data_IF_067363495407
#
_entry.id   IF_067363495407
#
_cell.length_a   1.000
_cell.length_b   1.000
_cell.length_c   1.000
_cell.angle_alpha   90.00
_cell.angle_beta   90.00
_cell.angle_gamma   90.00
#
_symmetry.space_group_name_H-M   'P 1'
#
loop_
_entity.id
_entity.type
_entity.pdbx_description
1 polymer ?
#
# COMPACT_ATOMS: atom_id res chain seq x y z
N UNK A 1 19.85 -18.15 -30.70
CA UNK A 1 19.57 -19.63 -30.49
C UNK A 1 17.81 -19.97 -30.11
N UNK A 2 17.52 -20.86 -30.89
CA UNK A 2 16.17 -20.72 -30.78
C UNK A 2 15.27 -21.54 -29.46
N UNK A 3 15.85 -22.52 -28.27
CA UNK A 3 15.58 -23.04 -27.22
C UNK A 3 16.30 -22.28 -26.00
N UNK A 4 16.83 -21.34 -25.86
CA UNK A 4 17.71 -20.60 -24.50
C UNK A 4 18.80 -21.31 -24.05
N UNK A 5 19.26 -22.65 -24.95
CA UNK A 5 19.90 -23.46 -24.22
C UNK A 5 21.22 -22.83 -24.61
N UNK A 6 22.37 -22.50 -24.70
CA UNK A 6 23.68 -22.34 -25.10
C UNK A 6 24.22 -23.77 -24.40
N UNK A 7 24.81 -24.89 -24.53
CA UNK A 7 26.25 -25.60 -24.41
C UNK A 7 27.22 -25.18 -24.73
N UNK A 8 28.30 -24.79 -24.03
CA UNK A 8 29.11 -24.23 -24.01
C UNK A 8 30.31 -25.66 -24.86
N UNK A 9 29.67 -26.80 -24.89
CA UNK A 9 30.50 -27.88 -25.62
C UNK A 9 32.18 -28.22 -24.70
N UNK A 10 32.23 -28.53 -23.73
CA UNK A 10 33.36 -28.45 -23.22
C UNK A 10 34.45 -27.14 -23.19
N UNK A 11 33.72 -25.63 -23.41
CA UNK A 11 34.79 -24.33 -23.37
C UNK A 11 34.75 -24.43 -22.03
N UNK A 12 36.49 -24.53 -21.24
CA UNK A 12 36.19 -23.82 -19.93
C UNK A 12 36.71 -22.54 -20.11
N UNK A 13 36.44 -21.79 -19.28
CA UNK A 13 36.98 -20.61 -18.97
C UNK A 13 37.74 -20.25 -18.06
N UNK A 14 39.28 -20.00 -18.51
CA UNK A 14 39.96 -19.76 -17.33
C UNK A 14 39.77 -18.98 -16.82
N UNK A 15 39.89 -18.90 -15.28
CA UNK A 15 39.83 -18.34 -14.13
C UNK A 15 40.84 -17.03 -14.29
N UNK A 16 40.72 -15.69 -13.56
CA UNK A 16 41.01 -14.82 -14.07
C UNK A 16 41.27 -14.17 -15.23
N UNK A 17 40.46 -14.72 -16.11
CA UNK A 17 40.26 -14.21 -17.89
C UNK A 17 39.07 -13.19 -17.97
N UNK A 18 39.24 -12.65 -19.22
CA UNK A 18 38.17 -11.33 -19.57
C UNK A 18 37.20 -12.31 -20.11
N UNK A 19 37.14 -13.22 -20.20
CA UNK A 19 36.18 -14.23 -20.61
C UNK A 19 35.11 -14.54 -19.32
N UNK A 20 36.03 -15.49 -18.42
CA UNK A 20 34.90 -14.94 -17.43
C UNK A 20 34.43 -13.72 -16.08
N UNK A 21 35.13 -12.96 -16.25
CA UNK A 21 34.35 -11.59 -16.04
C UNK A 21 33.39 -11.02 -16.96
N UNK A 22 33.00 -11.28 -18.30
CA UNK A 22 32.08 -11.28 -18.85
C UNK A 22 31.03 -12.38 -18.62
N UNK A 23 31.32 -13.15 -18.73
CA UNK A 23 30.15 -14.10 -17.91
C UNK A 23 29.67 -14.41 -16.61
N UNK A 24 30.25 -13.63 -15.89
CA UNK A 24 29.79 -12.83 -14.29
C UNK A 24 28.48 -12.22 -14.43
N UNK A 25 28.67 -11.05 -15.76
CA UNK A 25 27.41 -9.95 -16.24
C UNK A 25 26.80 -10.93 -16.82
N UNK A 26 27.05 -11.78 -17.92
CA UNK A 26 25.87 -12.75 -18.85
C UNK A 26 25.06 -13.19 -17.65
N UNK A 27 25.85 -14.20 -16.67
CA UNK A 27 25.09 -15.24 -15.20
C UNK A 27 23.60 -13.64 -14.84
N UNK A 28 24.10 -12.58 -14.60
CA UNK A 28 23.65 -11.65 -13.64
C UNK A 28 22.34 -11.39 -14.34
N UNK A 29 22.74 -10.57 -15.92
CA UNK A 29 21.40 -10.65 -16.66
C UNK A 29 20.76 -11.22 -16.91
N UNK A 30 21.20 -13.18 -16.78
CA UNK A 30 20.15 -14.13 -16.91
C UNK A 30 19.26 -14.32 -15.71
N UNK A 31 19.82 -13.82 -14.55
CA UNK A 31 19.32 -14.25 -13.28
C UNK A 31 18.35 -13.21 -13.04
N UNK A 32 17.95 -11.97 -13.69
CA UNK A 32 17.42 -10.89 -12.94
C UNK A 32 16.02 -11.41 -14.24
N UNK A 33 16.34 -11.63 -15.91
CA UNK A 33 15.60 -12.01 -16.51
C UNK A 33 15.05 -13.48 -15.93
N UNK A 34 15.33 -14.13 -15.43
CA UNK A 34 14.76 -15.76 -14.91
C UNK A 34 14.02 -15.42 -13.72
N UNK A 35 14.18 -14.40 -12.92
CA UNK A 35 13.28 -13.79 -11.69
C UNK A 35 11.82 -13.72 -12.27
N UNK A 36 12.16 -12.04 -13.12
CA UNK A 36 10.73 -11.62 -13.94
C UNK A 36 10.01 -12.65 -14.60
N UNK A 37 10.47 -13.57 -15.43
CA UNK A 37 10.11 -14.34 -15.91
C UNK A 37 9.49 -15.65 -15.11
N UNK A 38 10.27 -16.05 -14.53
CA UNK A 38 9.52 -17.56 -13.46
C UNK A 38 8.80 -17.19 -12.46
N UNK A 39 8.52 -15.36 -11.90
CA UNK A 39 7.13 -15.09 -10.87
C UNK A 39 6.02 -14.82 -11.47
N UNK A 40 6.45 -14.39 -12.77
CA UNK A 40 5.54 -13.31 -13.48
C UNK A 40 4.75 -13.74 -14.77
N UNK A 41 5.61 -14.73 -14.98
CA UNK A 41 5.46 -15.41 -17.11
C UNK A 41 5.02 -14.34 -17.81
N UNK A 42 6.19 -13.43 -17.56
CA UNK A 42 6.10 -11.89 -18.83
C UNK A 42 7.49 -12.08 -18.87
N UNK A 43 7.59 -11.66 -20.21
CA UNK A 43 9.00 -11.52 -20.39
C UNK A 43 9.25 -10.07 -20.43
N UNK A 44 10.64 -9.84 -19.57
CA UNK A 44 10.96 -8.40 -19.51
C UNK A 44 11.46 -8.01 -20.66
N UNK A 45 11.68 -8.44 -21.65
CA UNK A 45 12.56 -7.78 -22.98
C UNK A 45 13.85 -7.84 -22.99
N UNK A 46 14.67 -7.40 -24.28
CA UNK A 46 16.10 -7.90 -24.70
C UNK A 46 16.73 -6.72 -23.35
N UNK A 47 17.91 -7.38 -22.98
CA UNK A 47 18.84 -6.61 -22.41
C UNK A 47 20.25 -6.54 -23.13
N UNK A 48 21.34 -5.66 -23.24
CA UNK A 48 22.41 -5.88 -24.04
C UNK A 48 23.09 -5.16 -22.80
N UNK A 49 24.61 -5.81 -22.37
CA UNK A 49 25.10 -5.05 -21.60
C UNK A 49 26.92 -4.86 -21.96
N UNK A 50 26.99 -4.00 -22.30
CA UNK A 50 28.69 -3.50 -22.65
C UNK A 50 29.78 -3.59 -21.54
N UNK A 51 31.03 -4.19 -21.40
CA UNK A 51 31.56 -4.26 -20.03
C UNK A 51 32.91 -4.34 -21.08
N UNK A 52 34.25 -3.78 -20.71
CA UNK A 52 35.36 -3.25 -21.64
C UNK A 52 36.77 -3.59 -20.31
N UNK A 53 37.72 -4.13 -20.53
CA UNK A 53 38.84 -4.22 -19.31
C UNK A 53 39.43 -3.27 -19.32
N UNK A 54 39.23 -2.59 -17.88
CA UNK A 54 40.30 -1.11 -17.88
C UNK A 54 39.40 0.18 -17.90
N UNK A 55 38.24 -0.03 -18.51
CA UNK A 55 37.41 0.87 -18.83
C UNK A 55 35.85 1.23 -17.61
N UNK A 56 36.15 1.91 -17.27
CA UNK A 56 35.40 2.18 -16.19
C UNK A 56 34.27 3.59 -16.48
N UNK A 57 34.69 3.74 -17.82
CA UNK A 57 33.59 4.84 -18.17
C UNK A 57 33.21 5.02 -19.46
N UNK A 58 32.31 5.07 -20.34
CA UNK A 58 31.98 5.28 -21.92
C UNK A 58 32.99 6.82 -22.40
N UNK A 59 33.88 6.48 -22.65
CA UNK A 59 35.00 7.77 -23.23
C UNK A 59 35.12 7.99 -24.49
N UNK A 60 33.86 8.77 -25.35
CA UNK A 60 33.73 9.15 -26.55
C UNK A 60 33.07 10.43 -26.51
N UNK A 61 34.45 11.55 -26.18
CA UNK A 61 33.93 12.65 -25.64
C UNK A 61 34.95 14.02 -26.89
N UNK A 62 34.99 14.28 -27.85
CA UNK A 62 35.72 14.88 -28.65
C UNK A 62 34.70 16.53 -28.42
N UNK A 63 34.43 17.06 -27.02
CA UNK A 63 34.16 18.20 -26.75
C UNK A 63 32.82 18.75 -26.68
N UNK A 64 31.83 18.08 -27.33
CA UNK A 64 31.01 18.84 -27.75
C UNK A 64 29.26 17.95 -26.85
N UNK A 65 29.93 16.58 -26.30
CA UNK A 65 28.47 16.02 -25.87
C UNK A 65 28.63 15.07 -24.84
N UNK A 66 28.57 15.84 -23.47
CA UNK A 66 29.06 15.27 -22.18
C UNK A 66 28.00 14.38 -21.67
N UNK A 67 28.03 12.94 -21.93
CA UNK A 67 27.68 11.99 -21.08
C UNK A 67 28.93 11.78 -20.28
N UNK A 68 28.38 11.61 -18.98
CA UNK A 68 29.16 11.28 -17.69
C UNK A 68 29.71 9.75 -17.71
N UNK A 69 31.03 9.72 -17.36
CA UNK A 69 31.99 8.39 -16.81
C UNK A 69 30.57 7.24 -16.80
N UNK A 70 29.97 6.85 -16.46
CA UNK A 70 29.37 6.35 -15.78
C UNK A 70 28.18 5.72 -15.58
N UNK A 71 26.78 6.52 -15.86
CA UNK A 71 25.76 5.94 -16.14
C UNK A 71 24.86 6.58 -16.65
N UNK A 72 25.08 6.69 -18.26
CA UNK A 72 23.89 7.15 -19.50
C UNK A 72 23.78 7.07 -20.47
N UNK A 73 22.55 6.16 -21.28
CA UNK A 73 22.37 5.94 -22.90
C UNK A 73 23.31 7.06 -23.53
N UNK A 74 24.64 7.18 -23.99
CA UNK A 74 25.07 8.02 -24.75
C UNK A 74 24.45 7.07 -25.84
N UNK A 75 24.42 8.14 -26.76
CA UNK A 75 23.34 7.55 -28.44
C UNK A 75 24.39 6.72 -29.36
N UNK A 76 24.59 5.84 -28.70
CA UNK A 76 25.58 4.14 -29.41
C UNK A 76 25.53 3.17 -28.48
N UNK A 77 24.88 3.00 -27.08
CA UNK A 77 24.93 1.24 -26.92
C UNK A 77 23.28 1.27 -26.77
N UNK A 78 22.79 0.40 -27.28
CA UNK A 78 21.88 -0.75 -26.99
C UNK A 78 21.61 -0.71 -25.50
N UNK A 79 22.04 -0.51 -24.48
CA UNK A 79 22.42 -1.39 -23.58
C UNK A 79 22.04 -0.38 -22.43
N UNK A 80 23.34 -1.20 -21.51
CA UNK A 80 23.64 -0.70 -20.51
C UNK A 80 25.38 -0.47 -20.31
N UNK A 81 25.96 -0.25 -19.72
CA UNK A 81 26.93 -0.10 -19.43
C UNK A 81 28.05 -0.41 -17.94
N UNK A 82 28.54 -1.44 -17.90
CA UNK A 82 29.41 -2.01 -16.94
C UNK A 82 30.27 -1.54 -16.65
N UNK A 83 30.92 -0.77 -15.60
CA UNK A 83 32.51 -0.47 -15.54
C UNK A 83 33.14 -1.50 -14.80
N UNK A 84 34.48 -1.75 -15.59
CA UNK A 84 35.78 -2.84 -14.86
C UNK A 84 35.87 -2.48 -13.77
N UNK A 85 35.81 -1.91 -12.92
CA UNK A 85 35.54 -1.68 -11.21
C UNK A 85 34.68 -2.27 -10.36
N UNK A 86 33.54 -2.20 -11.59
CA UNK A 86 32.09 -2.69 -10.80
C UNK A 86 31.79 -4.52 -11.24
N UNK A 87 32.47 -4.67 -12.52
CA UNK A 87 32.03 -6.26 -12.90
C UNK A 87 32.12 -7.23 -11.81
N UNK A 88 32.23 -7.02 -10.36
CA UNK A 88 32.73 -7.97 -9.25
C UNK A 88 31.23 -7.54 -8.08
N UNK A 89 30.36 -6.81 -8.49
CA UNK A 89 29.24 -6.43 -8.16
C UNK A 89 28.08 -7.09 -8.91
N UNK A 90 27.42 -8.23 -8.42
CA UNK A 90 26.31 -7.98 -9.01
C UNK A 90 24.96 -7.51 -8.53
N UNK A 91 24.82 -6.92 -7.86
CA UNK A 91 23.98 -5.66 -7.43
C UNK A 91 23.91 -4.82 -8.50
N UNK A 92 24.91 -4.63 -8.33
CA UNK A 92 25.52 -3.05 -9.72
C UNK A 92 24.84 -3.75 -10.67
N UNK A 93 25.29 -4.85 -11.13
CA UNK A 93 24.91 -5.38 -12.57
C UNK A 93 23.60 -6.10 -12.86
N UNK A 94 22.67 -5.93 -11.84
CA UNK A 94 21.43 -6.13 -12.09
C UNK A 94 20.66 -4.68 -11.44
N UNK A 95 21.31 -3.94 -11.14
CA UNK A 95 20.84 -2.90 -10.88
C UNK A 95 20.50 -1.97 -12.29
N UNK A 96 21.89 -1.89 -13.42
CA UNK A 96 21.62 -1.27 -14.70
C UNK A 96 20.80 -2.30 -15.21
N UNK A 97 20.38 -3.13 -15.25
CA UNK A 97 19.43 -4.30 -15.92
C UNK A 97 18.38 -3.73 -15.63
N UNK A 98 18.10 -2.90 -13.98
CA UNK A 98 16.78 -2.48 -13.70
C UNK A 98 16.26 -1.44 -14.68
N UNK A 99 16.80 -0.76 -14.64
CA UNK A 99 16.97 0.47 -15.68
C UNK A 99 16.92 -0.19 -17.21
N UNK A 100 17.52 -1.23 -17.72
CA UNK A 100 17.17 -1.44 -18.96
C UNK A 100 15.72 -1.82 -19.08
N UNK A 101 15.41 -2.23 -18.13
CA UNK A 101 13.81 -2.80 -17.97
C UNK A 101 13.13 -1.91 -18.20
N UNK A 102 13.32 -0.81 -17.14
CA UNK A 102 12.40 0.67 -17.30
C UNK A 102 12.28 1.40 -18.69
N UNK A 103 13.83 1.29 -19.47
CA UNK A 103 13.81 1.22 -20.89
C UNK A 103 13.07 0.81 -21.75
N UNK A 104 12.85 -0.27 -21.60
CA UNK A 104 12.21 -1.58 -22.29
C UNK A 104 10.30 -0.80 -22.70
N UNK A 105 10.32 -0.66 -21.62
CA UNK A 105 8.89 -0.20 -20.86
C UNK A 105 8.35 1.22 -21.73
N UNK A 106 9.35 2.07 -21.48
CA UNK A 106 9.00 3.60 -21.15
C UNK A 106 9.71 4.31 -22.35
N UNK A 107 10.50 3.17 -23.63
CA UNK A 107 11.61 4.26 -24.44
C UNK A 107 12.69 4.81 -24.25
N UNK A 108 12.62 5.17 -22.76
CA UNK A 108 13.73 5.70 -22.50
C UNK A 108 13.24 5.80 -20.59
N UNK A 109 14.41 4.92 -19.72
CA UNK A 109 15.30 4.25 -18.35
C UNK A 109 14.64 6.10 -17.50
N UNK A 110 14.66 6.98 -18.00
CA UNK A 110 14.96 8.18 -17.56
C UNK A 110 13.75 9.18 -18.20
N UNK A 111 12.67 8.71 -18.01
CA UNK A 111 11.63 9.21 -18.84
C UNK A 111 11.28 10.41 -18.97
N UNK A 112 10.82 11.40 -19.95
CA UNK A 112 9.92 12.89 -19.68
C UNK A 112 9.38 12.82 -18.50
N UNK A 113 8.46 13.74 -17.89
CA UNK A 113 9.32 15.35 -17.84
C UNK A 113 10.40 15.37 -17.20
N UNK A 114 11.70 14.95 -17.81
CA UNK A 114 13.24 15.74 -17.14
C UNK A 114 13.83 16.77 -17.73
N UNK A 115 13.85 17.46 -16.68
CA UNK A 115 14.76 18.50 -17.61
C UNK A 115 16.65 18.02 -17.74
N UNK A 116 17.20 18.95 -18.29
CA UNK A 116 17.77 18.52 -18.23
C UNK A 116 18.95 18.81 -16.58
N UNK A 117 18.12 19.45 -15.75
CA UNK A 117 18.83 19.30 -14.46
C UNK A 117 18.42 18.15 -13.28
N UNK A 118 17.82 17.51 -14.15
CA UNK A 118 17.00 16.10 -13.21
C UNK A 118 18.43 15.58 -13.56
N UNK A 119 18.42 14.59 -14.56
CA UNK A 119 19.54 14.39 -14.90
C UNK A 119 21.03 14.25 -14.92
N UNK A 120 21.29 15.54 -14.70
CA UNK A 120 22.58 16.29 -13.79
C UNK A 120 22.35 16.29 -12.86
N UNK A 121 21.75 16.46 -11.33
CA UNK A 121 21.84 15.96 -10.35
C UNK A 121 21.10 14.45 -9.85
N UNK A 122 20.76 13.74 -10.58
CA UNK A 122 21.10 12.37 -10.33
C UNK A 122 22.23 12.02 -11.13
N UNK A 123 22.27 11.88 -12.56
CA UNK A 123 23.74 10.84 -12.55
C UNK A 123 25.03 11.88 -12.83
N UNK A 124 25.07 12.84 -13.20
CA UNK A 124 26.50 13.54 -13.22
C UNK A 124 26.76 13.91 -12.08
N UNK A 125 26.37 14.23 -11.25
CA UNK A 125 26.63 15.45 -9.65
C UNK A 125 27.00 13.40 -8.62
N UNK A 126 26.19 12.48 -8.99
CA UNK A 126 26.70 11.14 -8.06
C UNK A 126 25.43 11.67 -6.96
N UNK A 127 25.00 10.68 -6.48
CA UNK A 127 24.34 10.60 -4.78
C UNK A 127 24.42 9.52 -3.88
N UNK A 128 24.26 9.24 -2.79
CA UNK A 128 24.35 8.73 -2.06
C UNK A 128 22.58 8.08 -1.84
N UNK A 129 22.58 6.76 -1.37
CA UNK A 129 20.96 6.18 -0.84
C UNK A 129 20.18 7.16 -0.52
N UNK A 130 20.73 7.50 0.59
CA UNK A 130 20.05 8.50 1.57
C UNK A 130 19.91 10.70 1.15
N UNK A 131 20.15 10.78 0.27
CA UNK A 131 20.41 11.84 -0.29
C UNK A 131 19.23 12.52 -1.07
N UNK A 132 18.74 13.42 -0.45
CA UNK A 132 17.47 14.09 -1.46
C UNK A 132 18.39 14.64 -2.85
N UNK A 133 17.20 14.08 -3.94
CA UNK A 133 17.07 14.22 -5.68
C UNK A 133 15.91 14.56 -5.75
N UNK A 134 15.73 14.44 -7.04
CA UNK A 134 14.30 14.54 -7.73
C UNK A 134 13.51 13.39 -7.70
N UNK A 135 12.14 13.43 -8.13
CA UNK A 135 11.42 12.44 -8.20
C UNK A 135 11.70 10.70 -8.69
N UNK A 136 11.99 11.66 -9.92
CA UNK A 136 12.59 10.72 -11.28
C UNK A 136 13.84 9.94 -10.64
N UNK A 137 14.78 10.48 -10.21
CA UNK A 137 16.11 9.70 -9.35
C UNK A 137 15.62 8.78 -8.49
N UNK A 138 15.39 9.31 -7.19
CA UNK A 138 14.78 8.41 -6.81
C UNK A 138 13.43 7.31 -6.95
N UNK A 139 13.22 7.22 -7.79
CA UNK A 139 12.11 6.43 -8.40
C UNK A 139 12.92 5.67 -8.88
N UNK A 140 13.78 5.86 -10.08
CA UNK A 140 14.37 4.93 -11.28
C UNK A 140 15.66 4.48 -10.76
N UNK A 141 16.21 5.01 -9.83
CA UNK A 141 17.28 4.46 -9.12
C UNK A 141 16.72 3.83 -7.58
N UNK A 142 15.83 3.57 -7.23
CA UNK A 142 15.11 2.81 -6.05
C UNK A 142 14.47 1.51 -6.78
N UNK A 143 13.66 1.37 -7.76
CA UNK A 143 13.37 0.30 -8.61
C UNK A 143 14.84 -0.22 -8.80
N UNK A 144 15.75 0.31 -9.76
CA UNK A 144 16.85 -0.40 -10.17
C UNK A 144 17.38 -1.02 -8.82
N UNK A 145 17.50 -0.71 -7.44
CA UNK A 145 18.00 -1.26 -6.39
C UNK A 145 17.23 -2.01 -5.98
N UNK A 146 16.13 -1.99 -5.99
CA UNK A 146 15.02 -2.80 -5.02
C UNK A 146 15.32 -4.30 -5.95
N UNK A 147 15.16 -4.24 -7.74
CA UNK A 147 15.41 -5.36 -8.31
C UNK A 147 16.76 -5.99 -7.81
N UNK A 148 18.33 -4.99 -7.70
CA UNK A 148 19.23 -5.97 -7.39
C UNK A 148 18.70 -7.25 -6.28
N UNK A 149 18.32 -6.01 -5.30
CA UNK A 149 17.69 -6.81 -4.05
C UNK A 149 16.85 -8.01 -3.85
N UNK A 150 15.60 -7.87 -4.51
CA UNK A 150 14.83 -8.91 -4.79
C UNK A 150 15.54 -10.14 -5.56
N UNK A 151 16.57 -10.06 -6.96
CA UNK A 151 16.83 -11.02 -7.15
C UNK A 151 18.06 -11.75 -6.82
N UNK A 152 18.83 -11.05 -5.95
CA UNK A 152 19.97 -11.63 -4.78
C UNK A 152 19.49 -12.36 -3.26
N UNK A 153 18.15 -12.10 -3.45
CA UNK A 153 17.06 -12.64 -2.11
C UNK A 153 17.55 -11.91 -1.04
N UNK A 154 17.90 -10.93 -0.79
CA UNK A 154 18.62 -10.13 0.64
C UNK A 154 18.81 -8.70 0.38
N UNK A 155 18.44 -7.79 1.46
CA UNK A 155 17.88 -6.14 2.09
C UNK A 155 19.32 -6.10 1.48
N UNK A 156 20.85 -6.59 1.53
CA UNK A 156 21.90 -5.26 1.20
C UNK A 156 22.33 -5.36 0.08
N UNK A 157 22.81 -4.14 -0.23
CA UNK A 157 23.21 -3.65 -1.47
C UNK A 157 24.93 -3.58 -1.42
N UNK A 158 25.45 -4.56 -1.99
CA UNK A 158 26.85 -5.21 -2.30
C UNK A 158 27.57 -4.38 -2.83
N UNK A 159 28.57 -3.20 -3.13
CA UNK A 159 29.39 -2.14 -3.65
C UNK A 159 30.69 -3.23 -4.15
N UNK A 160 31.07 -2.91 -5.41
CA UNK A 160 32.42 -3.86 -5.45
C UNK A 160 33.86 -3.97 -4.91
N UNK A 161 33.69 -2.81 -3.78
CA UNK A 161 34.62 -2.57 -2.77
C UNK A 161 34.18 -3.60 -1.81
N UNK A 162 33.18 -4.40 -1.97
CA UNK A 162 32.94 -4.99 -0.67
C UNK A 162 32.31 -4.23 0.51
N UNK A 163 31.97 -3.33 0.59
CA UNK A 163 31.22 -2.87 1.75
C UNK A 163 29.80 -2.89 0.85
N UNK A 164 28.84 -2.99 2.17
CA UNK A 164 27.34 -3.42 2.18
C UNK A 164 26.61 -2.49 2.67
N UNK A 165 25.29 -2.13 2.05
CA UNK A 165 24.28 -1.57 3.27
C UNK A 165 22.36 -1.76 3.14
N UNK A 166 22.30 -2.18 4.29
CA UNK A 166 21.29 -2.99 4.60
C UNK A 166 19.91 -1.63 4.63
N UNK A 167 19.07 -2.27 3.31
CA UNK A 167 18.26 -0.83 2.77
C UNK A 167 16.83 -1.16 3.26
N UNK A 168 16.48 -2.31 4.07
CA UNK A 168 15.06 -2.71 4.71
C UNK A 168 14.89 -1.90 6.31
N UNK A 169 16.02 -1.44 6.64
CA UNK A 169 16.36 -0.42 7.69
C UNK A 169 15.60 0.99 7.98
N UNK A 170 15.16 1.82 6.56
CA UNK A 170 14.61 2.93 6.64
C UNK A 170 13.47 2.76 7.71
N UNK A 171 13.17 3.42 8.96
CA UNK A 171 12.02 3.59 9.77
C UNK A 171 12.03 4.84 10.38
N UNK A 172 10.99 5.28 11.05
CA UNK A 172 10.64 6.75 12.60
C UNK A 172 11.52 5.98 13.67
N UNK A 173 11.77 6.79 14.07
CA UNK A 173 12.37 7.95 14.03
C UNK A 173 13.96 7.97 12.63
N UNK A 174 13.65 9.15 12.36
CA UNK A 174 14.68 9.40 11.31
C UNK A 174 15.79 9.64 11.88
N UNK A 175 17.32 8.97 11.71
CA UNK A 175 18.78 9.62 11.72
C UNK A 175 18.71 11.14 11.24
N UNK A 176 19.22 11.64 12.37
CA UNK A 176 19.35 13.44 12.13
C UNK A 176 19.77 13.81 10.79
N UNK A 177 21.09 12.79 9.64
CA UNK A 177 21.68 12.99 9.11
C UNK A 177 20.93 12.33 7.69
N UNK A 178 19.71 12.15 7.92
CA UNK A 178 18.90 11.45 6.69
C UNK A 178 17.76 12.09 5.96
N UNK A 179 17.30 12.29 5.15
CA UNK A 179 16.13 12.88 4.08
C UNK A 179 14.85 12.06 4.73
N UNK A 180 14.08 12.33 4.10
CA UNK A 180 12.56 11.85 4.11
C UNK A 180 11.71 12.06 2.94
N UNK A 181 11.07 10.93 2.72
CA UNK A 181 9.89 11.01 1.54
C UNK A 181 10.63 10.59 0.25
N UNK A 182 9.52 10.92 -0.69
CA UNK A 182 9.63 10.12 -2.01
C UNK A 182 10.74 10.80 -2.98
N UNK A 183 11.66 11.48 -2.59
CA UNK A 183 13.11 12.35 -2.51
C UNK A 183 13.83 11.42 -2.95
N UNK A 184 14.35 10.42 -2.06
CA UNK A 184 15.34 9.66 -1.72
C UNK A 184 15.28 8.24 -1.95
N UNK A 185 16.07 7.76 -2.54
CA UNK A 185 16.31 6.60 -3.17
C UNK A 185 15.82 5.55 -2.32
N UNK A 186 16.88 5.58 -0.91
CA UNK A 186 16.91 4.57 0.12
C UNK A 186 15.38 4.17 0.56
N UNK A 187 14.58 5.44 0.74
CA UNK A 187 12.93 5.38 1.11
C UNK A 187 12.75 4.52 -0.16
N UNK A 188 12.23 4.77 -1.12
CA UNK A 188 11.71 4.15 -2.11
C UNK A 188 11.94 2.71 -2.00
N UNK A 189 13.73 2.77 -1.68
CA UNK A 189 13.72 0.96 -1.94
C UNK A 189 13.20 0.23 -0.99
N UNK A 190 13.49 0.70 0.73
CA UNK A 190 12.74 0.29 1.38
C UNK A 190 11.30 0.06 1.52
N UNK A 191 10.81 1.01 1.03
CA UNK A 191 9.43 0.80 0.68
C UNK A 191 8.60 0.03 -0.40
N UNK A 192 9.62 -0.60 -1.68
CA UNK A 192 9.14 -1.04 -2.62
C UNK A 192 9.28 -2.25 -1.87
N UNK A 193 10.83 -2.72 -1.68
CA UNK A 193 11.33 -3.75 -0.15
C UNK A 193 10.23 -4.64 0.76
N UNK A 194 9.47 -3.81 1.40
CA UNK A 194 8.89 -3.81 2.51
C UNK A 194 7.42 -4.59 1.69
N UNK A 195 6.48 -4.10 1.06
CA UNK A 195 5.71 -4.38 -0.14
C UNK A 195 5.96 -5.83 -0.62
N UNK A 196 7.44 -5.87 -0.65
CA UNK A 196 7.39 -7.21 -1.40
C UNK A 196 8.17 -8.69 -0.55
N UNK A 197 8.26 -8.38 0.72
CA UNK A 197 9.30 -9.30 1.54
C UNK A 197 8.11 -9.63 2.26
N UNK A 198 8.83 -10.96 3.25
CA UNK A 198 7.87 -11.87 3.94
C UNK A 198 7.68 -11.53 5.46
N UNK A 199 9.09 -10.22 5.40
CA UNK A 199 9.70 -9.94 7.09
C UNK A 199 9.13 -8.69 7.98
N UNK A 200 7.50 -8.84 7.74
CA UNK A 200 6.84 -8.02 8.56
C UNK A 200 7.35 -7.51 9.93
N UNK A 201 7.86 -6.06 9.99
CA UNK A 201 7.69 -5.41 10.62
C UNK A 201 7.47 -3.84 11.40
N UNK A 202 7.17 -3.70 12.45
CA UNK A 202 6.37 -2.21 12.66
C UNK A 202 5.29 -2.33 11.82
N UNK A 203 4.76 -1.02 10.75
CA UNK A 203 3.91 -0.70 9.80
C UNK A 203 3.88 -1.76 8.74
N UNK A 204 4.87 -2.44 8.33
CA UNK A 204 4.98 -3.39 7.19
C UNK A 204 4.36 -5.03 8.07
N UNK A 205 2.67 -5.21 7.58
CA UNK A 205 2.33 -6.18 8.16
C UNK A 205 2.01 -7.35 7.28
N UNK A 206 2.02 -7.14 6.08
CA UNK A 206 1.70 -8.18 4.77
C UNK A 206 2.72 -7.96 3.80
N UNK A 207 2.62 -9.69 2.99
CA UNK A 207 3.34 -9.73 2.13
C UNK A 207 2.65 -9.03 0.34
N UNK A 208 2.77 -8.28 -0.28
CA UNK A 208 2.26 -8.18 -1.56
C UNK A 208 2.71 -9.29 -2.90
N UNK A 209 4.33 -9.21 -2.46
CA UNK A 209 5.72 -10.38 -3.30
C UNK A 209 5.90 -9.27 -4.79
N UNK A 210 6.14 -10.18 -5.50
CA UNK A 210 7.06 -9.21 -6.68
C UNK A 210 6.23 -8.84 -8.23
N UNK A 211 5.40 -9.69 -7.74
CA UNK A 211 3.91 -9.52 -9.00
C UNK A 211 3.61 -8.30 -8.92
N UNK A 212 2.76 -7.86 -8.05
CA UNK A 212 1.95 -6.85 -8.38
C UNK A 212 2.83 -5.19 -8.56
N UNK A 213 4.03 -5.25 -7.85
CA UNK A 213 4.93 -4.07 -8.37
C UNK A 213 5.42 -4.22 -9.43
N UNK A 214 6.06 -5.32 -9.98
CA UNK A 214 6.01 -5.51 -11.52
C UNK A 214 5.31 -5.00 -12.41
N UNK A 215 4.21 -5.51 -12.04
CA UNK A 215 2.41 -5.36 -12.86
C UNK A 215 2.38 -3.69 -13.53
N UNK A 216 2.61 -2.67 -12.21
CA UNK A 216 2.71 -1.72 -12.21
C UNK A 216 3.65 -0.92 -13.14
N UNK A 217 5.07 -1.31 -13.02
CA UNK A 217 6.62 -1.00 -13.65
C UNK A 217 6.24 -1.25 -14.85
N UNK A 218 5.94 -2.63 -15.08
CA UNK A 218 5.66 -3.16 -16.42
C UNK A 218 4.70 -2.42 -17.86
N UNK A 219 3.67 -2.09 -16.93
CA UNK A 219 2.03 -1.65 -17.84
C UNK A 219 1.81 -0.71 -17.95
N UNK A 220 3.12 0.59 -17.56
CA UNK A 220 2.67 2.06 -17.42
C UNK A 220 3.67 2.80 -18.10
N UNK A 221 3.58 4.06 -18.99
CA UNK A 221 4.75 4.72 -19.38
C UNK A 221 4.94 5.87 -18.65
N UNK A 222 3.84 5.93 -17.76
CA UNK A 222 3.60 7.25 -16.22
C UNK A 222 4.35 7.71 -15.43
N UNK A 223 4.93 6.81 -14.70
CA UNK A 223 5.75 6.55 -13.74
C UNK A 223 7.01 7.29 -13.08
N UNK A 224 6.68 8.61 -13.37
CA UNK A 224 8.25 8.85 -13.26
C UNK A 224 8.42 9.17 -11.75
N UNK A 225 7.79 8.87 -11.13
CA UNK A 225 7.99 8.30 -9.62
C UNK A 225 7.37 7.30 -8.80
N UNK A 226 7.32 7.88 -7.74
CA UNK A 226 6.81 6.54 -6.65
C UNK A 226 5.81 6.85 -5.99
N UNK A 227 5.23 8.33 -6.52
CA UNK A 227 4.11 9.11 -5.86
C UNK A 227 2.85 8.31 -7.47
N UNK A 228 3.64 8.16 -8.25
CA UNK A 228 2.94 7.92 -9.43
C UNK A 228 2.99 6.52 -9.06
N UNK A 229 3.83 5.58 -9.20
CA UNK A 229 3.36 4.11 -8.83
C UNK A 229 2.36 3.79 -7.75
N UNK A 230 2.33 4.63 -6.45
CA UNK A 230 1.59 4.52 -5.46
C UNK A 230 -0.18 5.17 -5.89
N UNK A 231 -0.41 6.08 -7.04
CA UNK A 231 -1.58 6.33 -7.66
C UNK A 231 -1.93 5.04 -8.86
N UNK A 232 -1.32 4.41 -9.60
CA UNK A 232 -0.86 3.02 -10.54
C UNK A 232 -1.70 2.16 -9.32
N UNK A 233 -0.64 1.91 -7.93
CA UNK A 233 -1.15 0.90 -7.60
C UNK A 233 -2.75 1.05 -6.56
N UNK A 234 -3.24 2.42 -6.29
CA UNK A 234 -5.05 2.41 -5.74
C UNK A 234 -5.50 2.29 -7.40
N UNK A 235 -5.01 2.75 -8.48
CA UNK A 235 -5.60 2.34 -9.50
C UNK A 235 -6.02 1.07 -10.10
N UNK A 236 -5.19 0.15 -9.76
CA UNK A 236 -5.43 -1.47 -9.86
C UNK A 236 -6.29 -2.03 -8.92
N UNK A 237 -6.45 -1.48 -7.87
CA UNK A 237 -7.32 -2.22 -6.99
C UNK A 237 -6.55 -2.80 -6.01
N UNK A 238 -5.35 -2.50 -6.12
CA UNK A 238 -4.40 -3.21 -4.66
C UNK A 238 -4.81 -2.75 -3.14
N UNK A 239 -4.65 -3.58 -1.92
CA UNK A 239 -4.79 -2.80 -1.19
C UNK A 239 -4.19 -1.66 -0.82
N UNK A 240 -4.90 -1.05 -0.02
CA UNK A 240 -4.08 0.12 -0.15
C UNK A 240 -3.47 0.76 1.58
N UNK A 241 -4.67 0.38 2.24
CA UNK A 241 -4.59 0.37 3.92
C UNK A 241 -3.47 -0.43 4.35
N UNK A 242 -2.92 -1.86 4.27
CA UNK A 242 -1.81 -2.27 4.00
C UNK A 242 -0.17 -1.64 3.81
N UNK A 243 -0.69 -1.11 2.47
CA UNK A 243 0.60 -0.72 1.63
C UNK A 243 0.83 0.47 1.93
N UNK A 244 -0.12 1.29 2.40
CA UNK A 244 0.29 2.51 3.06
C UNK A 244 1.19 3.03 3.90
N UNK A 245 0.72 1.47 4.93
CA UNK A 245 1.86 1.05 6.28
C UNK A 245 3.14 0.88 5.71
N UNK A 246 3.30 -0.03 4.92
CA UNK A 246 4.69 -0.42 4.34
C UNK A 246 4.94 0.81 4.25
N UNK A 247 4.81 1.62 2.68
CA UNK A 247 5.16 2.78 2.50
C UNK A 247 5.59 4.17 3.65
N UNK A 248 4.83 4.03 4.68
CA UNK A 248 4.76 4.66 5.40
C UNK A 248 5.98 4.59 6.12
N UNK A 249 6.34 3.21 7.30
CA UNK A 249 7.53 2.77 7.34
C UNK A 249 8.60 3.17 7.11
N UNK A 250 8.36 3.22 5.84
CA UNK A 250 9.81 3.59 4.66
C UNK A 250 9.70 5.66 4.79
N UNK A 251 9.39 6.28 6.07
CA UNK A 251 9.21 7.80 5.68
C UNK A 251 8.56 8.08 4.64
N UNK A 252 7.70 7.69 3.75
CA UNK A 252 6.99 8.42 2.77
C UNK A 252 5.61 8.23 3.06
N UNK A 253 5.03 9.73 3.53
CA UNK A 253 4.16 9.86 4.16
C UNK A 253 2.87 10.23 2.94
N UNK A 254 2.44 8.86 2.73
CA UNK A 254 0.76 9.02 1.60
C UNK A 254 -0.32 8.95 2.48
N UNK A 255 -0.32 8.78 3.60
CA UNK A 255 -1.71 8.76 4.61
C UNK A 255 -2.43 9.93 4.40
N UNK A 256 -3.51 9.81 3.97
CA UNK A 256 -4.85 11.10 4.65
C UNK A 256 -5.02 10.64 6.18
N UNK A 257 -5.52 11.45 6.99
CA UNK A 257 -5.84 11.16 8.41
C UNK A 257 -7.86 10.53 8.07
N UNK A 258 -8.22 9.94 8.84
CA UNK A 258 -9.36 9.20 8.84
C UNK A 258 -10.28 10.83 8.97
N UNK A 259 -11.63 10.87 8.76
CA UNK A 259 -12.62 11.87 9.21
C UNK A 259 -13.28 11.28 9.40
N UNK A 260 -14.30 11.82 10.63
CA UNK A 260 -15.65 11.52 11.80
C UNK A 260 -15.95 12.58 11.72
N UNK A 261 -17.56 12.41 11.81
CA UNK A 261 -18.62 13.13 11.83
C UNK A 261 -19.84 12.99 12.45
N UNK A 262 -19.81 12.81 13.92
CA UNK A 262 -20.54 11.83 14.60
C UNK A 262 -22.26 12.65 15.27
N UNK A 263 -23.48 12.25 14.65
CA UNK A 263 -24.23 13.23 15.16
C UNK A 263 -24.68 12.60 16.58
N UNK A 264 -25.14 14.43 17.36
CA UNK A 264 -25.72 14.59 18.38
C UNK A 264 -27.33 13.70 18.75
N UNK A 265 -27.40 13.15 19.93
CA UNK A 265 -28.03 12.23 20.42
C UNK A 265 -29.30 12.91 21.63
N UNK A 266 -30.40 12.44 21.00
CA UNK A 266 -31.71 12.93 22.00
C UNK A 266 -32.09 11.73 22.89
N UNK A 267 -32.61 11.53 23.69
CA UNK A 267 -33.57 10.56 24.40
C UNK A 267 -34.08 10.98 25.52
N UNK A 268 -35.18 9.74 26.02
CA UNK A 268 -36.24 10.07 27.16
C UNK A 268 -35.40 9.59 28.34
N UNK A 269 -35.70 10.10 29.43
CA UNK A 269 -35.03 9.84 30.59
C UNK A 269 -35.69 8.66 30.68
N UNK A 270 -34.59 7.44 31.66
CA UNK A 270 -35.31 6.07 31.86
C UNK A 270 -35.45 5.27 30.19
N UNK A 271 -34.72 5.38 29.41
CA UNK A 271 -34.58 5.08 28.11
C UNK A 271 -33.40 4.43 27.38
N UNK A 272 -32.65 3.45 27.61
CA UNK A 272 -31.80 3.17 26.73
C UNK A 272 -31.51 3.68 24.94
N UNK A 273 -30.33 3.66 24.35
CA UNK A 273 -30.28 3.57 22.96
C UNK A 273 -29.38 2.53 22.26
N UNK A 274 -29.88 1.55 21.99
CA UNK A 274 -28.86 0.38 21.41
C UNK A 274 -28.77 0.93 20.06
N UNK A 275 -27.54 0.49 19.74
CA UNK A 275 -27.11 1.20 17.85
C UNK A 275 -27.40 2.66 18.07
N UNK A 276 -27.31 2.90 18.69
CA UNK A 276 -27.68 4.62 18.84
C UNK A 276 -26.76 5.30 17.20
N UNK A 277 -25.21 5.14 17.16
CA UNK A 277 -24.48 5.58 15.89
C UNK A 277 -24.10 4.53 15.42
N UNK A 278 -23.82 3.99 13.99
CA UNK A 278 -23.52 2.84 13.33
C UNK A 278 -22.25 3.75 13.00
N UNK A 279 -20.85 3.56 13.54
CA UNK A 279 -19.33 4.38 13.40
C UNK A 279 -18.91 4.30 11.83
N UNK A 280 -19.41 3.29 10.95
CA UNK A 280 -18.51 3.55 10.07
C UNK A 280 -20.29 4.35 8.74
N UNK A 281 -20.72 4.58 8.80
CA UNK A 281 -22.12 6.00 8.43
C UNK A 281 -21.49 6.77 8.72
N UNK A 282 -20.33 7.14 9.84
CA UNK A 282 -19.88 8.61 10.11
C UNK A 282 -18.63 8.41 10.27
N UNK A 283 -17.75 7.33 9.39
CA UNK A 283 -16.34 7.52 9.67
C UNK A 283 -15.76 7.44 8.20
N UNK A 284 -14.59 7.83 7.46
CA UNK A 284 -14.07 7.06 6.39
C UNK A 284 -13.02 7.76 6.27
N UNK A 285 -11.86 6.95 5.37
CA UNK A 285 -10.69 7.05 5.13
C UNK A 285 -10.33 7.23 3.74
N UNK A 286 -9.42 7.64 2.87
CA UNK A 286 -9.18 7.26 1.63
C UNK A 286 -8.50 6.52 0.95
N UNK A 287 -7.63 5.97 2.14
CA UNK A 287 -7.12 4.58 2.10
C UNK A 287 -7.27 3.52 2.85
N UNK A 288 -8.10 3.62 3.58
CA UNK A 288 -8.64 2.49 4.15
C UNK A 288 -10.57 1.95 3.85
N UNK A 289 -10.98 0.96 3.99
CA UNK A 289 -11.93 0.39 4.11
C UNK A 289 -12.47 0.75 5.42
N UNK A 290 -14.17 0.65 5.51
CA UNK A 290 -14.41 1.24 7.11
C UNK A 290 -13.78 -0.38 7.98
N UNK A 291 -13.99 -1.38 7.91
CA UNK A 291 -13.58 -2.34 8.53
C UNK A 291 -12.19 -2.14 8.74
N UNK A 292 -11.55 -1.65 8.31
CA UNK A 292 -9.94 -1.50 8.32
C UNK A 292 -9.80 -0.44 9.48
N UNK A 293 -10.95 0.77 9.68
CA UNK A 293 -10.68 1.65 10.81
C UNK A 293 -10.51 1.17 12.49
N UNK A 294 -10.28 1.72 12.90
CA UNK A 294 -10.52 1.51 15.07
C UNK A 294 -11.08 2.79 15.64
N UNK A 295 -11.78 2.21 16.64
CA UNK A 295 -12.31 3.79 17.50
C UNK A 295 -12.64 3.10 18.42
N UNK A 296 -12.26 4.16 19.37
CA UNK A 296 -11.92 4.29 20.50
C UNK A 296 -12.84 5.16 21.20
N UNK A 297 -13.68 4.83 22.53
CA UNK A 297 -14.13 6.36 23.49
C UNK A 297 -12.79 6.75 24.13
N UNK A 298 -12.74 7.89 24.20
CA UNK A 298 -11.13 8.82 24.46
C UNK A 298 -11.75 9.25 25.87
N UNK A 299 -12.77 10.05 25.89
CA UNK A 299 -13.63 10.64 26.78
C UNK A 299 -15.31 10.66 26.74
N UNK A 300 -16.08 11.08 28.07
CA UNK A 300 -17.03 10.69 28.48
C UNK A 300 -17.04 11.97 29.49
N UNK A 301 -17.94 13.03 29.20
CA UNK A 301 -17.66 14.29 29.95
C UNK A 301 -18.85 14.37 31.37
N UNK A 302 -19.81 12.97 31.03
CA UNK A 302 -20.59 12.99 32.47
C UNK A 302 -20.78 11.22 32.86
N UNK A 303 -20.18 10.39 33.74
CA UNK A 303 -20.28 9.16 33.52
C UNK A 303 -22.17 8.54 33.91
N UNK A 304 -23.27 9.43 34.15
CA UNK A 304 -24.19 9.28 33.97
C UNK A 304 -24.80 8.83 32.59
N UNK A 305 -24.39 9.37 31.60
CA UNK A 305 -24.58 8.98 30.36
C UNK A 305 -25.16 7.56 29.63
N UNK A 306 -23.47 6.94 30.13
CA UNK A 306 -23.32 5.39 30.09
C UNK A 306 -22.62 5.08 28.75
N UNK A 307 -21.53 5.07 28.04
CA UNK A 307 -21.62 4.79 26.58
C UNK A 307 -20.93 3.81 26.43
N UNK A 308 -20.81 3.25 25.36
CA UNK A 308 -19.90 1.69 25.15
C UNK A 308 -20.07 1.69 23.33
N UNK A 309 -18.84 1.30 22.54
CA UNK A 309 -18.69 0.79 21.53
C UNK A 309 -19.10 -0.74 21.57
N UNK A 310 -19.53 -1.06 21.21
CA UNK A 310 -20.08 -2.92 20.68
C UNK A 310 -19.18 -3.56 19.67
N UNK A 311 -19.03 -4.47 19.32
CA UNK A 311 -18.14 -5.80 18.68
C UNK A 311 -18.76 -5.27 17.41
N UNK A 312 -19.56 -4.72 17.13
CA UNK A 312 -20.05 -4.40 15.68
C UNK A 312 -19.78 -2.60 15.41
N UNK A 313 -18.72 -2.38 15.74
CA UNK A 313 -18.70 -0.90 16.19
C UNK A 313 -19.96 0.13 16.20
N UNK A 314 -21.08 -0.43 16.64
CA UNK A 314 -22.32 0.62 16.93
C UNK A 314 -21.95 0.77 18.60
N UNK A 315 -22.27 2.42 18.73
CA UNK A 315 -22.41 3.39 19.98
C UNK A 315 -23.29 3.01 20.72
N UNK A 316 -23.51 2.27 21.56
CA UNK A 316 -25.14 1.92 22.68
C UNK A 316 -24.75 3.05 23.62
N UNK A 317 -25.69 3.57 24.31
CA UNK A 317 -26.54 4.72 25.27
C UNK A 317 -27.29 4.26 26.38
N UNK A 318 -26.51 3.80 27.18
CA UNK A 318 -27.91 3.62 28.80
C UNK A 318 -27.64 4.29 29.71
N UNK A 319 -28.38 6.13 29.64
CA UNK A 319 -27.76 6.68 31.08
C UNK A 319 -28.65 6.05 32.37
N UNK A 320 -28.21 6.39 33.25
CA UNK A 320 -28.37 5.87 34.53
C UNK A 320 -29.64 6.49 34.97
N UNK A 321 -30.63 5.28 35.60
CA UNK A 321 -31.91 5.66 36.10
C UNK A 321 -31.88 7.13 36.52
N UNK A 322 -33.07 7.81 36.38
CA UNK A 322 -33.74 9.24 36.58
C UNK A 322 -32.75 10.17 36.64
N UNK A 323 -31.68 10.13 35.79
CA UNK A 323 -31.06 11.12 35.32
C UNK A 323 -31.25 11.88 34.01
N UNK A 324 -30.97 13.12 34.31
CA UNK A 324 -31.05 14.14 33.56
C UNK A 324 -30.22 15.14 33.08
N UNK A 325 -29.67 15.21 31.69
CA UNK A 325 -28.92 16.14 31.47
C UNK A 325 -28.35 15.85 30.19
N UNK A 326 -27.32 16.58 30.11
CA UNK A 326 -26.34 16.58 28.43
C UNK A 326 -24.73 16.07 29.43
N UNK A 327 -24.36 15.14 28.24
CA UNK A 327 -22.89 14.85 27.90
C UNK A 327 -22.10 14.83 26.74
N UNK A 328 -21.10 15.31 26.58
CA UNK A 328 -20.29 15.05 25.79
C UNK A 328 -19.32 13.83 25.99
N UNK A 329 -19.12 13.25 24.29
CA UNK A 329 -18.82 12.04 24.29
C UNK A 329 -17.64 12.36 23.40
N UNK A 330 -16.36 12.19 23.50
CA UNK A 330 -15.02 12.04 22.17
C UNK A 330 -15.05 10.65 21.56
N UNK A 331 -15.38 10.17 20.24
CA UNK A 331 -14.50 9.40 20.06
C UNK A 331 -13.45 9.82 19.08
N UNK A 332 -12.48 8.59 19.12
CA UNK A 332 -11.50 8.99 18.43
C UNK A 332 -11.49 7.38 17.29
N UNK A 333 -11.37 7.97 16.15
CA UNK A 333 -11.02 7.17 14.70
C UNK A 333 -9.42 6.86 14.25
N UNK A 334 -9.00 5.60 14.20
CA UNK A 334 -7.76 5.26 13.83
C UNK A 334 -7.53 4.81 12.59
N UNK A 335 -6.62 5.14 11.92
CA UNK A 335 -6.03 4.13 10.36
C UNK A 335 -5.23 3.09 10.96
N UNK A 336 -4.78 3.15 11.96
CA UNK A 336 -3.36 2.54 12.36
C UNK A 336 -2.16 3.90 12.62
N UNK A 337 -2.17 4.47 11.60
CA UNK A 337 -1.18 5.31 11.57
C UNK A 337 -1.02 6.64 12.07
N UNK A 338 -2.77 7.28 11.67
CA UNK A 338 -3.39 8.84 12.51
C UNK A 338 -4.39 8.39 12.87
N UNK A 339 -4.78 9.61 13.76
CA UNK A 339 -6.05 9.70 13.98
C UNK A 339 -6.49 10.60 14.57
N UNK A 340 -7.90 10.80 14.59
CA UNK A 340 -8.86 11.76 14.52
C UNK A 340 -10.24 11.51 15.75
N UNK A 341 -10.41 12.56 16.46
CA UNK A 341 -11.40 12.77 17.10
C UNK A 341 -12.36 13.84 16.97
N UNK A 342 -13.65 13.17 17.18
CA UNK A 342 -14.64 14.06 16.89
C UNK A 342 -16.03 14.06 17.83
N UNK A 343 -16.65 14.47 18.42
CA UNK A 343 -17.59 14.93 19.85
C UNK A 343 -19.11 15.32 19.02
N UNK A 344 -19.54 14.37 19.81
CA UNK A 344 -20.70 14.36 20.03
C UNK A 344 -22.02 14.54 21.38
N UNK A 345 -22.57 15.19 21.29
CA UNK A 345 -23.56 15.66 22.42
C UNK A 345 -24.75 14.48 22.83
N UNK A 346 -25.09 14.23 23.98
CA UNK A 346 -26.45 13.53 25.15
C UNK A 346 -27.00 14.57 25.41
N UNK A 347 -28.41 14.30 24.85
CA UNK A 347 -28.85 14.67 25.82
C UNK A 347 -30.13 14.21 26.42
N UNK A 348 -30.50 14.10 27.46
CA UNK A 348 -31.23 13.19 28.14
C UNK A 348 -32.45 13.94 28.51
N UNK A 349 -33.76 13.96 28.26
CA UNK A 349 -35.26 14.71 28.20
C UNK A 349 -35.89 14.14 28.95
N UNK A 350 -36.73 14.91 30.06
CA UNK A 350 -37.97 14.35 30.82
C UNK A 350 -39.04 13.82 30.32
N UNK A 351 -39.29 12.67 30.70
CA UNK A 351 -41.04 12.00 29.61
C UNK A 351 -41.81 13.34 30.13
N UNK A 352 -42.00 14.20 29.27
CA UNK A 352 -43.40 15.11 29.59
C UNK A 352 -44.64 14.34 29.50
N UNK A 353 -45.28 13.29 28.60
CA UNK A 353 -46.46 12.36 29.28
C UNK A 353 -46.08 11.04 27.92
N UNK A 354 -46.72 10.14 29.02
CA UNK A 354 -47.07 8.70 28.26
C UNK A 354 -48.35 8.44 28.01
N UNK A 355 -48.34 8.48 26.17
CA UNK A 355 -49.61 8.13 26.05
C UNK A 355 -49.92 6.30 25.70
N UNK A 356 -50.93 6.19 26.79
CA UNK A 356 -51.89 4.78 26.97
C UNK A 356 -52.53 4.78 25.87
N UNK A 357 -52.72 4.30 24.79
CA UNK A 357 -53.60 4.07 24.06
C UNK A 357 -54.28 2.91 24.55
N UNK A 358 -55.65 2.91 24.98
CA UNK A 358 -56.98 2.15 25.32
C UNK A 358 -56.95 0.89 24.29
N UNK A 359 -56.63 -0.53 24.29
CA UNK A 359 -56.92 -1.70 23.65
C UNK A 359 -57.79 -1.69 23.36
N UNK A 360 -58.84 -1.12 22.87
CA UNK A 360 -60.20 -1.47 22.12
C UNK A 360 -60.35 -2.96 21.82
N UNK A 361 -61.00 -4.09 22.03
CA UNK A 361 -60.84 -5.13 21.95
C UNK A 361 -62.71 -5.16 21.36
N UNK A 362 -62.64 -5.27 20.36
CA UNK A 362 -64.41 -5.72 20.35
C UNK A 362 -64.98 -7.27 20.64
N UNK A 363 -65.37 -7.21 21.97
CA UNK A 363 -65.94 -8.13 22.59
C UNK A 363 -67.34 -8.75 21.37
N UNK A 364 -67.05 -9.93 20.26
CA UNK A 364 -67.26 -10.53 19.20
C UNK A 364 -68.18 -11.49 20.99
N UNK A 365 -69.29 -10.92 20.95
CA UNK A 365 -70.23 -12.02 21.90
C UNK A 365 -71.22 -13.13 21.39
N UNK A 366 -69.83 -14.25 20.89
CA UNK A 366 -70.00 -15.40 19.44
C UNK A 366 -70.56 -16.15 20.81
N UNK A 367 -72.18 -16.43 20.61
CA UNK A 367 -73.14 -17.56 21.67
C UNK A 367 -71.86 -18.69 21.16
N UNK A 368 -71.03 -19.15 21.73
CA UNK A 368 -70.19 -20.66 21.73
C UNK A 368 -71.10 -21.22 22.95
N UNK A 369 -71.66 -22.62 22.25
CA UNK A 369 -71.65 -23.82 23.24
C UNK A 369 -69.76 -24.46 23.36
N UNK A 370 -69.74 -24.56 24.86
CA UNK A 370 -68.45 -24.98 25.32
C UNK A 370 -67.97 -25.85 24.43
N UNK A 371 -66.65 -25.64 24.21
CA UNK A 371 -65.18 -26.14 24.09
C UNK A 371 -64.09 -25.61 24.76
N UNK A 372 -62.76 -25.89 24.81
CA UNK A 372 -61.85 -25.97 25.67
C UNK A 372 -61.35 -24.42 25.92
N UNK A 373 -60.45 -24.08 27.05
CA UNK A 373 -59.57 -23.10 27.17
C UNK A 373 -58.20 -23.02 26.52
N UNK A 374 -57.83 -22.74 25.66
CA UNK A 374 -56.09 -22.94 25.26
C UNK A 374 -56.33 -22.76 23.84
N UNK A 375 -55.92 -21.54 23.45
CA UNK A 375 -54.92 -20.76 22.60
C UNK A 375 -56.03 -19.52 21.87
N UNK A 376 -55.19 -18.60 22.59
CA UNK A 376 -55.59 -17.39 22.72
C UNK A 376 -54.17 -16.35 21.63
N UNK A 377 -54.58 -16.49 20.39
CA UNK A 377 -53.95 -16.21 19.16
C UNK A 377 -54.67 -14.44 19.30
N UNK A 378 -53.37 -13.44 19.08
CA UNK A 378 -53.56 -12.41 18.92
C UNK A 378 -53.72 -11.81 17.68
N UNK A 379 -54.73 -11.36 16.93
CA UNK A 379 -54.97 -10.80 15.87
C UNK A 379 -55.18 -9.49 15.42
N UNK A 380 -53.79 -8.67 14.96
CA UNK A 380 -53.49 -6.95 14.99
C UNK A 380 -54.51 -6.83 14.01
N UNK A 381 -55.09 -5.14 14.21
CA UNK A 381 -56.32 -4.77 13.04
C UNK A 381 -55.30 -3.74 12.45
N UNK A 382 -53.86 -3.67 12.17
CA UNK A 382 -53.14 -3.35 10.48
C UNK A 382 -53.53 -3.87 9.96
N UNK A 383 -54.08 -3.52 8.51
CA UNK A 383 -53.72 -4.19 7.18
C UNK A 383 -52.41 -4.55 7.30
N UNK A 384 -51.72 -5.88 6.71
CA UNK A 384 -50.66 -6.51 6.05
C UNK A 384 -50.11 -5.41 4.93
N UNK A 385 -48.85 -4.69 4.91
CA UNK A 385 -48.11 -4.28 3.59
C UNK A 385 -48.28 -5.04 2.99
N UNK A 386 -48.82 -4.46 1.80
CA UNK A 386 -48.62 -5.28 0.37
C UNK A 386 -46.92 -5.94 0.67
N UNK A 387 -46.80 -7.57 0.45
CA UNK A 387 -45.42 -7.90 -0.20
C UNK A 387 -45.20 -7.33 -1.29
N UNK A 388 -44.60 -6.25 -0.98
CA UNK A 388 -43.55 -5.86 -2.69
C UNK A 388 -42.49 -6.97 -2.01
N UNK A 389 -42.07 -7.39 -3.01
CA UNK A 389 -40.96 -8.44 -3.96
C UNK A 389 -39.75 -8.85 -3.01
N UNK A 390 -40.42 -10.39 -3.12
CA UNK A 390 -39.36 -11.28 -2.91
C UNK A 390 -37.96 -10.59 -3.31
N UNK A 391 -36.83 -11.17 -2.38
CA UNK A 391 -35.14 -10.91 -2.75
C UNK A 391 -34.91 -11.99 -4.18
N UNK A 392 -35.25 -11.87 -5.30
CA UNK A 392 -34.36 -12.63 -5.62
C UNK A 392 -32.69 -13.04 -5.16
N UNK A 393 -32.50 -14.54 -5.31
CA UNK A 393 -31.03 -15.34 -4.73
C UNK A 393 -29.94 -14.37 -5.18
N UNK A 394 -28.77 -13.61 -4.37
CA UNK A 394 -27.76 -13.44 -5.15
C UNK A 394 -27.22 -14.65 -5.70
N UNK A 395 -26.84 -15.15 -6.69
CA UNK A 395 -25.97 -15.81 -7.65
C UNK A 395 -24.48 -15.23 -6.84
N UNK A 396 -23.67 -16.08 -6.22
CA UNK A 396 -22.10 -15.80 -6.31
C UNK A 396 -21.68 -15.68 -7.25
N UNK A 397 -20.74 -14.80 -7.74
CA UNK A 397 -20.06 -14.98 -8.68
C UNK A 397 -18.52 -15.92 -8.93
N UNK A 398 -18.29 -16.18 -7.74
CA UNK A 398 -16.83 -16.76 -7.11
C UNK A 398 -16.95 -18.57 -7.19
N UNK A 399 -16.22 -19.39 -8.03
CA UNK A 399 -15.93 -20.51 -7.84
C UNK A 399 -15.15 -21.00 -6.25
N UNK A 400 -15.92 -21.67 -5.27
CA UNK A 400 -15.67 -21.74 -3.99
C UNK A 400 -14.65 -23.31 -4.33
N UNK A 401 -13.02 -23.54 -3.84
CA UNK A 401 -12.25 -24.56 -3.89
C UNK A 401 -12.99 -25.99 -3.09
#
# INVERSE_FOLDING_TARGET
>A
VSDGTVAFYGYSIANNSNTERAMWVFQDLRRAWEYIHNITNIDPGSITARWEKGENSLSWCDGSCCCPPDFAPCNKIDGIFIADKDIVSEDIVIHETGHQYMDNVMGFWYGPPNTWDDFYQCVILGHGFFDEKTKLCAWSEGWATFLALAVNGDPFYTFASGGSVDLELPTWPVPPDQTIGDTVEGRVIGALYDLFDNSNDGFDQVTFGFTPIWDIVSSSPDESSFSGFWDSWKAKGHNKHLAVQAIYQNTIDYNTSPRINLPSRTLLENFTYDNAINLWEYSEDDESYDWELDWQIIYVGNWHCDVSIDAQDFVDIIPYPDWLGTCDVIIRVSDGIKTTDDTFTIRVVPVAAQVYLPLVMRNHSETRTTQNPGDGHLISPLPTPALLHEPTPLDSPLPTP
#
